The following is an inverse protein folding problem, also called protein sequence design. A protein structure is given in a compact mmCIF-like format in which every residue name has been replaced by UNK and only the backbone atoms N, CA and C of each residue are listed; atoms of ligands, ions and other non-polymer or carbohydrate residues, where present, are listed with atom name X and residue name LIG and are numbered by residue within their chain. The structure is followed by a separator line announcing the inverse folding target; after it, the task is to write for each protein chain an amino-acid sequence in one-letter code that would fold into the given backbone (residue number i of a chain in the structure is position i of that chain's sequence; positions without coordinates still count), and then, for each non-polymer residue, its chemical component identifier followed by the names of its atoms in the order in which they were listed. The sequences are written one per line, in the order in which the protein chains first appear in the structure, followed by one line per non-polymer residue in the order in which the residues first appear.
data_IF_997761476626
#
_entry.id   IF_997761476626
#
_cell.length_a   1.000
_cell.length_b   1.000
_cell.length_c   1.000
_cell.angle_alpha   90.00
_cell.angle_beta   90.00
_cell.angle_gamma   90.00
#
_symmetry.space_group_name_H-M   'P 1'
#
loop_
_entity.id
_entity.type
_entity.pdbx_description
1 polymer ?
#
# COMPACT_ATOMS: atom_id res chain seq x y z
N UNK A 1 -23.83 -18.67 22.88
CA UNK A 1 -24.49 -17.87 21.43
C UNK A 1 -24.58 -16.13 22.27
N UNK A 2 -23.73 -15.84 22.03
CA UNK A 2 -23.82 -14.05 22.22
C UNK A 2 -24.10 -13.30 22.30
N UNK A 3 -25.41 -12.97 22.99
CA UNK A 3 -26.43 -11.72 22.40
C UNK A 3 -25.64 -10.48 22.42
N UNK A 4 -26.54 -9.33 21.40
CA UNK A 4 -25.92 -7.87 21.08
C UNK A 4 -25.81 -7.10 22.42
N UNK A 5 -24.74 -6.30 22.43
CA UNK A 5 -24.62 -5.51 23.46
C UNK A 5 -25.86 -4.29 23.63
N UNK A 6 -26.16 -4.35 22.52
CA UNK A 6 -26.97 -2.94 22.00
C UNK A 6 -28.80 -3.62 22.36
N UNK A 7 -28.56 -4.99 22.03
CA UNK A 7 -30.55 -5.41 22.50
C UNK A 7 -30.46 -6.90 22.71
N UNK A 8 -31.47 -7.53 22.63
CA UNK A 8 -31.50 -8.79 23.07
C UNK A 8 -31.18 -9.98 21.95
N UNK A 9 -31.13 -9.21 20.57
CA UNK A 9 -31.16 -10.21 19.58
C UNK A 9 -29.65 -10.39 19.51
N UNK A 10 -29.22 -11.79 18.67
CA UNK A 10 -27.94 -12.77 18.67
C UNK A 10 -27.27 -11.48 17.70
N UNK A 11 -25.87 -11.87 18.67
CA UNK A 11 -24.57 -10.65 17.59
C UNK A 11 -24.33 -11.43 16.59
N UNK A 12 -24.02 -10.84 15.38
CA UNK A 12 -23.71 -11.05 14.34
C UNK A 12 -22.42 -10.99 13.48
N UNK A 13 -22.37 -9.59 14.20
CA UNK A 13 -20.84 -8.81 13.52
C UNK A 13 -20.29 -8.42 14.91
N UNK A 14 -19.20 -8.55 15.29
CA UNK A 14 -18.23 -7.75 16.64
C UNK A 14 -19.70 -7.06 17.86
N UNK A 15 -19.88 -8.57 18.56
CA UNK A 15 -20.79 -8.63 19.60
C UNK A 15 -22.11 -7.55 19.52
N UNK A 16 -22.15 -7.40 17.92
CA UNK A 16 -23.69 -6.46 17.91
C UNK A 16 -24.26 -7.43 17.20
N UNK A 17 -25.97 -7.37 16.68
CA UNK A 17 -26.36 -7.80 15.77
C UNK A 17 -26.40 -6.97 14.19
N UNK A 18 -26.74 -7.00 13.13
CA UNK A 18 -26.76 -5.99 11.82
C UNK A 18 -27.01 -4.99 11.74
N UNK A 19 -28.35 -4.48 12.66
CA UNK A 19 -28.78 -3.39 12.61
C UNK A 19 -27.83 -2.48 13.62
N UNK A 20 -27.69 -2.75 14.69
CA UNK A 20 -26.70 -2.12 15.97
C UNK A 20 -25.50 -2.00 15.40
N UNK A 21 -24.76 -3.08 14.40
CA UNK A 21 -23.38 -2.73 13.86
C UNK A 21 -23.11 -1.70 12.85
N UNK A 22 -24.31 -1.47 11.85
CA UNK A 22 -24.68 -0.50 11.15
C UNK A 22 -24.82 0.67 11.77
N UNK A 23 -25.23 1.33 12.62
CA UNK A 23 -26.06 2.06 13.30
C UNK A 23 -24.67 2.98 14.14
N UNK A 24 -23.52 1.88 14.98
CA UNK A 24 -22.60 1.90 15.40
C UNK A 24 -21.56 2.44 14.01
N UNK A 25 -21.31 1.98 13.24
CA UNK A 25 -20.69 2.44 12.23
C UNK A 25 -20.53 4.03 11.68
N UNK A 26 -22.61 4.50 12.02
CA UNK A 26 -22.43 5.58 11.38
C UNK A 26 -22.20 6.94 12.31
N UNK A 27 -22.38 6.00 13.56
CA UNK A 27 -21.67 7.49 14.73
C UNK A 27 -20.26 8.15 14.19
N UNK A 28 -20.53 9.42 14.36
CA UNK A 28 -19.50 10.78 14.28
C UNK A 28 -18.97 10.13 14.42
N UNK A 29 -17.96 9.88 15.85
CA UNK A 29 -16.63 9.64 16.31
C UNK A 29 -16.05 8.55 15.01
N UNK A 30 -16.74 7.28 14.86
CA UNK A 30 -16.50 6.22 13.90
C UNK A 30 -16.08 6.57 12.43
N UNK A 31 -16.54 7.43 11.95
CA UNK A 31 -17.18 8.07 10.93
C UNK A 31 -15.71 9.14 10.72
N UNK A 32 -15.23 9.68 11.33
CA UNK A 32 -14.15 10.71 11.51
C UNK A 32 -13.12 9.89 11.34
N UNK A 33 -12.92 8.41 12.72
CA UNK A 33 -12.15 7.92 12.72
C UNK A 33 -11.42 7.32 11.24
N UNK A 34 -12.64 6.39 10.68
CA UNK A 34 -12.43 5.77 9.36
C UNK A 34 -11.42 7.19 8.54
N UNK A 35 -12.27 8.40 8.34
CA UNK A 35 -11.99 9.34 7.36
C UNK A 35 -10.23 9.45 7.72
N UNK A 36 -10.00 9.48 8.93
CA UNK A 36 -8.85 9.37 9.41
C UNK A 36 -7.50 8.75 9.21
N UNK A 37 -8.09 7.25 8.51
CA UNK A 37 -7.03 6.45 8.60
C UNK A 37 -6.86 6.20 6.92
N UNK A 38 -8.16 6.56 6.63
CA UNK A 38 -8.25 6.76 5.05
C UNK A 38 -7.40 7.74 4.60
N UNK A 39 -7.21 8.92 4.93
CA UNK A 39 -6.32 9.77 4.45
C UNK A 39 -4.53 9.52 4.91
N UNK A 40 -4.57 8.88 6.28
CA UNK A 40 -3.24 8.38 6.55
C UNK A 40 -2.86 7.55 5.47
N UNK A 41 -3.70 6.47 5.03
CA UNK A 41 -3.57 5.36 3.96
C UNK A 41 -2.82 6.06 2.56
N UNK A 42 -4.00 7.24 2.50
CA UNK A 42 -3.59 7.83 0.98
C UNK A 42 -2.34 8.75 1.06
N UNK A 43 -2.01 8.81 2.01
CA UNK A 43 -0.68 9.64 2.28
C UNK A 43 0.57 8.63 2.13
N UNK A 44 0.41 7.65 2.57
CA UNK A 44 1.74 6.02 2.34
C UNK A 44 1.10 4.95 1.56
N UNK A 45 0.60 6.14 -0.09
CA UNK A 45 0.51 5.00 -0.88
C UNK A 45 1.26 5.54 -2.43
N UNK A 46 2.15 5.97 -1.90
CA UNK A 46 2.85 6.45 -3.40
C UNK A 46 3.37 5.68 -4.61
N UNK A 47 3.63 4.58 -3.60
CA UNK A 47 3.71 3.17 -4.59
C UNK A 47 2.69 2.60 -5.24
N UNK A 48 1.85 2.91 -4.96
CA UNK A 48 0.19 2.39 -5.50
C UNK A 48 -0.29 3.65 -6.40
N UNK A 49 -0.29 4.58 -5.83
CA UNK A 49 -0.58 5.67 -6.85
C UNK A 49 0.34 5.97 -7.91
N UNK A 50 1.60 5.68 -8.19
CA UNK A 50 2.42 5.34 -9.13
C UNK A 50 2.55 4.18 -9.76
N UNK A 51 2.34 3.26 -9.72
CA UNK A 51 2.05 1.85 -10.26
C UNK A 51 0.61 2.36 -11.00
N UNK A 52 -0.81 2.53 -10.40
CA UNK A 52 -1.73 3.30 -11.49
C UNK A 52 -1.35 4.23 -12.05
N UNK A 53 -0.48 4.99 -12.08
CA UNK A 53 -0.51 5.82 -13.15
C UNK A 53 0.62 5.37 -14.42
N UNK A 54 1.33 3.98 -13.99
CA UNK A 54 1.98 3.95 -15.37
C UNK A 54 1.43 2.47 -16.15
N UNK A 55 0.51 1.77 -15.24
CA UNK A 55 -0.67 1.17 -16.18
C UNK A 55 -1.65 2.26 -17.27
N UNK A 56 -2.15 3.00 -16.42
CA UNK A 56 -2.82 3.92 -17.56
C UNK A 56 -2.09 4.69 -18.59
N UNK A 57 -0.86 4.80 -18.36
CA UNK A 57 -0.12 4.96 -19.70
C UNK A 57 0.52 3.92 -20.37
N UNK A 58 1.00 3.14 -19.83
CA UNK A 58 0.92 1.53 -20.62
C UNK A 58 2.89 1.56 -20.72
N UNK A 59 3.18 2.69 -20.65
CA UNK A 59 4.63 2.46 -20.73
C UNK A 59 5.24 3.06 -19.37
N UNK A 60 6.84 3.35 -19.31
CA UNK A 60 7.54 4.08 -18.79
C UNK A 60 9.23 4.08 -18.71
N UNK A 61 9.56 5.23 -18.42
CA UNK A 61 11.30 5.74 -18.24
C UNK A 61 12.13 4.93 -17.01
N UNK A 62 12.56 4.05 -17.17
CA UNK A 62 13.67 4.03 -15.75
C UNK A 62 14.36 5.20 -15.49
N UNK A 63 14.29 5.56 -14.38
CA UNK A 63 14.84 6.44 -13.69
C UNK A 63 16.48 6.02 -13.44
N UNK A 64 16.34 5.49 -13.44
CA UNK A 64 18.16 4.81 -13.86
C UNK A 64 18.74 4.80 -15.31
N UNK A 65 18.35 3.88 -15.63
CA UNK A 65 18.97 3.81 -17.28
C UNK A 65 18.32 5.09 -18.44
N UNK A 66 17.39 5.48 -18.38
CA UNK A 66 16.24 6.64 -18.92
C UNK A 66 16.07 6.03 -20.10
N UNK A 67 16.12 4.29 -20.23
CA UNK A 67 15.76 3.69 -21.11
C UNK A 67 13.99 3.77 -20.98
N UNK A 68 12.87 3.38 -22.18
CA UNK A 68 11.29 3.45 -22.18
C UNK A 68 10.71 1.78 -21.56
N UNK A 69 10.58 1.56 -21.26
CA UNK A 69 9.99 0.40 -20.77
C UNK A 69 8.53 -0.45 -21.13
N UNK A 70 7.30 -0.86 -21.28
CA UNK A 70 6.01 -1.65 -20.86
C UNK A 70 5.94 -1.54 -19.36
N UNK A 71 5.08 -0.79 -19.11
CA UNK A 71 4.61 -0.69 -17.74
C UNK A 71 4.16 -2.00 -16.85
N UNK A 72 4.39 -3.08 -17.22
CA UNK A 72 4.63 -4.66 -16.82
C UNK A 72 5.92 -5.08 -17.20
N UNK A 73 7.01 -4.55 -17.38
CA UNK A 73 8.79 -4.68 -17.71
C UNK A 73 9.24 -3.70 -16.24
N UNK A 74 8.82 -2.92 -15.76
CA UNK A 74 8.67 -2.06 -14.99
C UNK A 74 8.36 -2.14 -13.32
N UNK A 75 9.04 -1.99 -12.44
CA UNK A 75 8.98 -1.92 -10.86
C UNK A 75 8.84 -0.44 -10.74
N UNK A 76 7.77 -0.33 -9.33
CA UNK A 76 7.54 0.55 -8.75
C UNK A 76 8.44 0.61 -6.97
N UNK A 77 9.65 1.16 -7.57
CA UNK A 77 10.64 0.86 -5.86
C UNK A 77 10.90 2.60 -4.88
N UNK A 78 11.22 2.33 -3.68
CA UNK A 78 11.29 2.88 -2.97
C UNK A 78 12.83 3.95 -2.59
N UNK A 79 13.01 4.88 -3.03
CA UNK A 79 14.25 5.55 -3.40
C UNK A 79 14.85 5.32 -1.73
N UNK A 80 14.96 5.75 -0.75
CA UNK A 80 14.68 5.02 0.05
C UNK A 80 14.27 3.83 1.01
N UNK A 81 14.44 2.69 1.03
CA UNK A 81 13.81 1.28 1.40
C UNK A 81 13.05 1.54 2.42
N UNK A 82 11.87 1.11 2.70
CA UNK A 82 11.00 0.67 3.55
C UNK A 82 11.65 0.39 5.15
N UNK A 83 12.41 -0.68 4.79
CA UNK A 83 13.13 -1.42 6.04
C UNK A 83 14.39 -0.18 6.60
N UNK A 84 14.90 0.95 5.33
CA UNK A 84 16.20 1.79 5.98
C UNK A 84 15.06 3.12 6.77
N UNK A 85 13.93 3.03 7.16
CA UNK A 85 12.97 4.01 7.35
C UNK A 85 12.67 5.21 6.26
N UNK A 86 12.60 4.86 5.02
CA UNK A 86 11.94 5.19 4.04
C UNK A 86 10.40 5.14 4.04
N UNK A 87 9.52 6.69 3.61
CA UNK A 87 8.08 6.40 4.12
C UNK A 87 7.20 5.97 2.28
N UNK A 88 6.66 5.26 2.36
CA UNK A 88 5.68 4.92 1.18
C UNK A 88 4.96 6.64 0.51
N UNK A 89 5.81 7.64 0.20
CA UNK A 89 5.44 8.59 -0.70
C UNK A 89 5.59 8.91 -1.37
N UNK A 90 4.75 9.92 -2.54
CA UNK A 90 5.13 10.34 -3.76
C UNK A 90 6.92 10.90 -4.26
N UNK A 91 7.25 11.47 -3.59
CA UNK A 91 8.60 11.96 -3.13
C UNK A 91 9.57 10.84 -3.26
N UNK A 92 9.28 9.77 -2.12
CA UNK A 92 10.32 8.36 -2.16
C UNK A 92 10.21 7.24 -2.73
N UNK A 93 9.63 7.28 -4.26
CA UNK A 93 9.22 6.02 -4.95
C UNK A 93 9.74 6.43 -6.71
N UNK A 94 10.14 5.42 -7.10
CA UNK A 94 10.79 5.41 -8.37
C UNK A 94 10.58 4.62 -9.29
N UNK A 95 10.46 4.55 -10.45
CA UNK A 95 10.51 3.56 -11.54
C UNK A 95 11.45 2.74 -11.90
N UNK A 96 11.92 1.79 -11.83
CA UNK A 96 13.01 0.98 -12.65
C UNK A 96 12.56 -0.42 -13.35
N UNK A 97 13.73 -0.52 -14.40
CA UNK A 97 13.45 -1.57 -15.05
C UNK A 97 14.21 -3.05 -14.04
N UNK A 98 14.04 -4.10 -14.50
CA UNK A 98 14.39 -5.08 -14.11
C UNK A 98 15.96 -5.45 -13.16
N UNK A 99 16.67 -5.06 -13.94
CA UNK A 99 17.75 -4.72 -14.03
C UNK A 99 18.51 -3.99 -13.12
N UNK A 100 18.27 -2.79 -13.04
CA UNK A 100 18.31 -1.42 -12.34
C UNK A 100 17.64 -1.83 -10.94
N UNK A 101 16.87 -2.23 -10.80
CA UNK A 101 16.25 -2.62 -9.56
C UNK A 101 16.31 -4.01 -8.54
N UNK A 102 17.47 -4.73 -9.51
CA UNK A 102 18.68 -6.01 -8.78
C UNK A 102 19.33 -5.23 -7.86
N UNK A 103 20.15 -4.50 -9.25
CA UNK A 103 21.39 -3.34 -8.72
C UNK A 103 21.04 -2.68 -7.84
N UNK A 104 20.11 -2.02 -7.89
CA UNK A 104 19.61 -1.19 -6.25
C UNK A 104 19.57 -2.18 -5.23
N UNK A 105 18.72 -3.21 -5.01
CA UNK A 105 18.80 -4.41 -4.13
C UNK A 105 20.15 -4.22 -3.58
N UNK A 106 21.34 -4.54 -4.47
CA UNK A 106 21.97 -5.18 -3.87
C UNK A 106 22.99 -3.60 -3.22
N UNK A 107 22.87 -2.19 -3.73
CA UNK A 107 23.39 -1.34 -3.23
C UNK A 107 23.19 -1.07 -1.89
N UNK A 108 21.36 -0.88 -1.92
CA UNK A 108 20.89 -0.45 -0.71
C UNK A 108 20.96 -1.42 0.88
N UNK A 109 21.53 -2.91 0.46
CA UNK A 109 21.09 -3.98 1.47
C UNK A 109 22.67 -4.34 1.04
N UNK A 110 23.66 -4.05 0.62
CA UNK A 110 24.90 -4.97 0.51
C UNK A 110 24.47 -6.58 -0.18
N UNK A 111 24.93 -6.85 -0.80
CA UNK A 111 24.86 -8.19 -1.71
C UNK A 111 25.45 -9.10 -0.89
N UNK A 112 24.13 -10.09 -0.12
CA UNK A 112 24.62 -11.33 0.35
C UNK A 112 23.46 -11.50 1.13
N UNK A 113 21.65 -11.84 0.93
CA UNK A 113 21.44 -12.57 1.07
C UNK A 113 19.50 -12.36 0.50
N UNK A 114 19.58 -12.06 -0.92
CA UNK A 114 18.70 -12.31 -1.96
C UNK A 114 18.50 -13.90 -2.38
N UNK A 115 18.38 -14.76 -1.51
CA UNK A 115 18.16 -16.03 -2.32
C UNK A 115 16.87 -16.16 -2.29
N UNK A 116 16.76 -16.22 -3.55
CA UNK A 116 15.63 -17.30 -4.88
C UNK A 116 14.73 -17.93 -3.62
N UNK A 117 13.67 -17.45 -3.56
CA UNK A 117 12.04 -18.42 -3.40
C UNK A 117 12.18 -19.11 -4.84
N UNK A 118 12.01 -20.45 -4.33
CA UNK A 118 11.77 -21.75 -5.17
C UNK A 118 10.45 -21.66 -5.79
#
# INVERSE_FOLDING_TARGET
MTRCSDCTELATHRGRCHKHHQAYGQRSAVRSRHRQRKRSAQRYAGAAALRKRLQARGHAWCDWCLDDFPADAVDVDHVKPLALGGEDVASNVQVLCRPCHVLKTATDFGGSDAVQRV
#
